data_IF_341294175611
#
_entry.id   IF_341294175611
#
_cell.length_a   1.000
_cell.length_b   1.000
_cell.length_c   1.000
_cell.angle_alpha   90.00
_cell.angle_beta   90.00
_cell.angle_gamma   90.00
#
_symmetry.space_group_name_H-M   'P 1'
#
loop_
_entity.id
_entity.type
_entity.pdbx_description
1 polymer ?
#
# COMPACT_ATOMS: atom_id res chain seq x y z
N UNK A 1 -16.56 20.32 -24.31
CA UNK A 1 -15.85 20.07 -22.97
C UNK A 1 -14.86 18.55 -23.43
N UNK A 2 -14.04 18.63 -23.14
CA UNK A 2 -13.52 17.30 -23.51
C UNK A 2 -13.15 15.94 -21.84
N UNK A 3 -14.32 15.42 -21.62
CA UNK A 3 -13.89 14.74 -20.65
C UNK A 3 -13.33 13.48 -20.86
N UNK A 4 -11.81 13.19 -20.54
CA UNK A 4 -10.97 12.57 -21.06
C UNK A 4 -11.08 11.28 -19.31
N UNK A 5 -11.46 10.31 -19.60
CA UNK A 5 -11.69 9.50 -18.54
C UNK A 5 -10.21 8.47 -18.59
N UNK A 6 -9.81 9.03 -17.83
CA UNK A 6 -8.49 7.86 -17.51
C UNK A 6 -8.80 7.30 -16.47
N UNK A 7 -8.67 6.37 -16.28
CA UNK A 7 -8.47 5.45 -15.27
C UNK A 7 -7.32 5.01 -14.83
N UNK A 8 -6.53 4.95 -13.81
CA UNK A 8 -5.07 4.95 -13.72
C UNK A 8 -5.10 3.08 -13.48
N UNK A 9 -5.33 2.40 -14.22
CA UNK A 9 -5.55 0.71 -14.09
C UNK A 9 -5.16 0.14 -15.28
N UNK A 10 -5.24 0.85 -16.12
CA UNK A 10 -4.87 0.68 -18.01
C UNK A 10 -3.51 0.60 -18.42
N UNK A 11 -3.07 -0.36 -18.81
CA UNK A 11 -1.74 0.09 -20.16
C UNK A 11 -2.34 1.06 -20.81
N UNK A 12 -3.47 1.13 -21.73
CA UNK A 12 -3.73 2.06 -22.63
C UNK A 12 -3.67 3.33 -22.11
N UNK A 13 -3.87 3.25 -20.76
CA UNK A 13 -3.87 5.12 -20.49
C UNK A 13 -2.82 5.14 -19.79
N UNK A 14 -1.90 4.51 -19.69
CA UNK A 14 -0.04 4.79 -19.40
C UNK A 14 -0.20 5.27 -20.81
N UNK A 15 0.12 4.70 -21.75
CA UNK A 15 0.36 5.24 -23.46
C UNK A 15 -0.15 6.65 -23.63
N UNK A 16 -1.83 6.46 -23.14
CA UNK A 16 -2.68 7.90 -23.58
C UNK A 16 -1.69 9.68 -22.36
N UNK A 17 -1.38 9.13 -21.71
CA UNK A 17 -0.97 9.72 -20.43
C UNK A 17 0.55 10.18 -20.43
N UNK A 18 1.22 9.48 -21.49
CA UNK A 18 2.74 9.69 -21.87
C UNK A 18 2.53 10.53 -23.34
N UNK A 19 1.35 10.02 -23.64
CA UNK A 19 1.53 10.91 -25.26
C UNK A 19 0.65 12.51 -24.48
N UNK A 20 0.17 12.84 -23.70
CA UNK A 20 -0.30 14.44 -23.31
C UNK A 20 0.69 15.01 -22.65
N UNK A 21 1.89 14.34 -22.58
CA UNK A 21 3.72 14.88 -21.97
C UNK A 21 3.58 16.72 -23.26
N UNK A 22 3.44 16.08 -24.66
CA UNK A 22 4.16 16.94 -25.35
C UNK A 22 3.09 18.17 -25.51
N UNK A 23 1.61 18.11 -25.09
CA UNK A 23 0.93 19.29 -24.16
C UNK A 23 1.10 20.00 -22.78
N UNK A 24 2.60 19.84 -22.32
CA UNK A 24 2.71 20.01 -21.31
C UNK A 24 1.80 19.43 -19.76
N UNK A 25 1.25 18.35 -19.92
CA UNK A 25 0.78 17.71 -19.36
C UNK A 25 1.64 16.45 -18.87
N UNK A 26 1.98 16.36 -17.62
CA UNK A 26 2.94 15.54 -17.54
C UNK A 26 1.63 14.29 -16.34
N UNK A 27 2.55 12.71 -16.05
CA UNK A 27 1.84 12.03 -14.98
C UNK A 27 2.33 12.62 -14.16
N UNK A 28 3.21 13.26 -13.70
CA UNK A 28 3.57 13.30 -12.23
C UNK A 28 2.15 14.70 -12.02
N UNK A 29 2.08 15.97 -12.90
CA UNK A 29 0.67 16.45 -12.57
C UNK A 29 -0.51 15.97 -11.88
N UNK A 30 -1.05 14.89 -12.98
CA UNK A 30 -2.05 13.94 -13.39
C UNK A 30 -1.89 13.37 -11.50
N UNK A 31 -0.79 13.14 -11.30
CA UNK A 31 -0.88 12.22 -9.70
C UNK A 31 -0.74 13.33 -8.63
N UNK A 32 -0.39 14.62 -8.49
CA UNK A 32 -0.60 15.36 -8.21
C UNK A 32 -2.04 15.98 -8.06
N UNK A 33 -2.83 16.54 -9.01
CA UNK A 33 -4.05 16.26 -9.00
C UNK A 33 -4.73 15.73 -8.65
N UNK A 34 -4.67 14.05 -8.60
CA UNK A 34 -5.57 12.93 -8.20
C UNK A 34 -5.50 13.10 -6.06
N UNK A 35 -3.87 13.61 -6.10
CA UNK A 35 -3.80 13.34 -4.55
C UNK A 35 -4.44 14.81 -4.11
N UNK A 36 -4.84 15.47 -4.55
CA UNK A 36 -5.52 17.02 -3.96
C UNK A 36 -7.17 17.05 -3.38
N UNK A 37 -7.37 15.99 -3.57
CA UNK A 37 -9.08 14.84 -3.14
C UNK A 37 -9.24 15.76 -1.80
N UNK A 38 -9.98 16.27 -1.62
CA UNK A 38 -10.29 16.96 -0.25
C UNK A 38 -10.75 15.94 0.78
N UNK A 39 -9.68 16.25 2.37
CA UNK A 39 -9.61 15.42 2.97
C UNK A 39 -11.43 15.04 3.53
N UNK A 40 -12.04 13.93 3.77
CA UNK A 40 -13.75 13.68 3.39
C UNK A 40 -14.06 13.43 2.41
N UNK A 41 -13.63 13.75 1.10
CA UNK A 41 -14.71 13.18 -0.18
C UNK A 41 -14.51 11.73 -0.29
N UNK A 42 -14.69 10.93 1.32
CA UNK A 42 -15.16 9.46 1.22
C UNK A 42 -16.53 9.50 1.12
N UNK A 43 -16.64 9.39 -0.86
CA UNK A 43 -17.58 8.47 -1.06
C UNK A 43 -17.25 6.95 -0.72
N UNK A 44 -17.96 6.02 0.15
CA UNK A 44 -17.67 5.20 1.07
C UNK A 44 -16.50 4.11 0.24
N UNK A 45 -15.34 4.27 -0.05
CA UNK A 45 -14.50 3.55 -0.87
C UNK A 45 -14.72 1.90 -0.35
N UNK A 46 -15.34 1.47 -0.87
CA UNK A 46 -15.30 -0.09 -0.78
C UNK A 46 -13.71 -0.64 -0.66
N UNK A 47 -13.70 -1.41 -0.18
CA UNK A 47 -11.93 -1.92 0.60
C UNK A 47 -12.04 -3.00 -1.08
N UNK A 48 -11.35 -2.75 -1.63
CA UNK A 48 -10.91 -3.78 -3.01
C UNK A 48 -10.01 -4.58 -2.57
N UNK A 49 -9.35 -5.40 -1.75
CA UNK A 49 -8.10 -5.35 -1.21
C UNK A 49 -8.26 -5.79 -0.07
N UNK A 50 -8.16 -7.22 0.50
CA UNK A 50 -7.80 -7.25 2.35
C UNK A 50 -6.58 -8.47 2.31
N UNK A 51 -5.96 -8.55 3.45
CA UNK A 51 -4.98 -8.95 3.64
C UNK A 51 -5.21 -10.11 4.89
N UNK A 52 -5.65 -11.47 4.52
CA UNK A 52 -6.23 -12.21 5.44
C UNK A 52 -5.20 -13.16 6.07
N UNK A 53 -4.75 -12.51 7.22
CA UNK A 53 -3.86 -13.20 8.35
C UNK A 53 -4.58 -14.33 8.79
N UNK A 54 -4.29 -15.86 8.55
CA UNK A 54 -5.06 -16.64 9.12
C UNK A 54 -4.20 -17.39 10.03
N UNK A 55 -4.35 -17.38 11.47
CA UNK A 55 -3.66 -18.23 12.56
C UNK A 55 -4.34 -18.99 13.56
N UNK A 56 -4.57 -20.27 12.82
CA UNK A 56 -4.95 -21.39 13.18
C UNK A 56 -4.46 -21.89 14.37
N UNK A 57 -5.32 -21.43 15.87
CA UNK A 57 -4.85 -21.52 17.03
C UNK A 57 -3.84 -20.17 17.45
N UNK A 58 -4.48 -19.12 16.82
CA UNK A 58 -3.41 -17.62 17.31
C UNK A 58 -1.64 -17.70 17.28
N UNK A 59 -1.81 -15.98 17.23
CA UNK A 59 -0.06 -16.12 17.27
C UNK A 59 0.85 -16.90 18.83
N UNK A 60 1.84 -17.25 18.59
CA UNK A 60 3.23 -17.47 19.23
C UNK A 60 3.40 -16.68 19.92
N UNK A 61 3.56 -17.09 21.43
CA UNK A 61 3.63 -15.58 22.67
C UNK A 61 5.44 -15.54 22.16
N UNK A 62 5.93 -16.83 22.00
CA UNK A 62 7.61 -16.46 21.92
C UNK A 62 7.99 -16.01 20.42
N UNK A 63 6.76 -15.46 19.62
CA UNK A 63 6.97 -15.15 17.83
C UNK A 63 6.61 -13.95 18.14
N UNK A 64 5.93 -13.00 19.26
CA UNK A 64 5.17 -11.68 19.14
C UNK A 64 5.54 -10.77 19.66
N UNK A 65 5.35 -11.63 21.29
CA UNK A 65 5.51 -10.71 22.31
C UNK A 65 6.81 -10.65 22.86
N UNK A 66 7.23 -12.06 23.54
CA UNK A 66 8.12 -12.42 23.89
C UNK A 66 9.40 -13.04 23.49
N UNK A 67 10.31 -12.49 21.74
CA UNK A 67 11.38 -13.01 20.98
C UNK A 67 12.50 -13.81 21.54
N UNK A 68 12.72 -13.59 23.29
CA UNK A 68 13.50 -13.59 23.97
C UNK A 68 14.88 -13.77 23.06
N UNK A 69 15.33 -12.28 22.46
CA UNK A 69 16.75 -12.54 21.34
C UNK A 69 17.82 -12.95 22.17
N UNK A 70 17.95 -13.10 23.34
CA UNK A 70 19.28 -13.28 23.88
C UNK A 70 19.18 -14.84 24.75
N UNK A 71 17.78 -15.23 24.50
CA UNK A 71 18.32 -17.07 24.61
C UNK A 71 18.78 -17.87 23.70
N UNK A 72 19.02 -19.20 24.11
CA UNK A 72 19.60 -20.00 22.98
C UNK A 72 18.89 -19.98 22.15
N UNK A 73 19.06 -20.82 20.78
CA UNK A 73 17.87 -21.39 19.20
C UNK A 73 17.32 -21.69 19.52
N UNK A 74 17.64 -22.70 20.59
CA UNK A 74 16.58 -24.19 20.77
C UNK A 74 15.35 -23.68 21.96
N UNK A 75 15.27 -22.62 22.04
CA UNK A 75 14.21 -21.54 23.39
C UNK A 75 13.87 -20.58 22.58
N UNK A 76 14.34 -19.67 21.69
CA UNK A 76 13.96 -18.89 21.49
C UNK A 76 12.93 -19.00 19.96
N UNK A 77 12.33 -18.17 19.72
CA UNK A 77 11.16 -18.21 18.38
C UNK A 77 12.13 -18.12 17.24
N UNK A 78 11.93 -18.48 16.30
CA UNK A 78 12.28 -18.43 14.64
C UNK A 78 12.27 -17.12 14.51
N UNK A 79 12.03 -16.31 15.10
CA UNK A 79 12.53 -14.83 14.31
C UNK A 79 13.21 -13.91 14.74
N UNK A 80 13.54 -12.99 14.23
CA UNK A 80 14.57 -12.12 15.43
C UNK A 80 13.33 -10.75 15.06
N UNK A 81 13.93 -9.83 16.01
CA UNK A 81 13.68 -8.66 16.44
C UNK A 81 14.03 -7.72 15.08
N UNK A 82 12.80 -6.91 14.69
CA UNK A 82 13.90 -5.70 13.95
C UNK A 82 13.74 -4.36 15.16
N UNK A 83 14.49 -3.69 14.65
CA UNK A 83 14.72 -1.96 15.18
C UNK A 83 13.39 -1.72 14.33
N UNK A 84 11.90 -0.86 15.57
CA UNK A 84 10.83 -0.01 14.92
C UNK A 84 11.42 1.21 15.87
N UNK A 85 11.06 2.08 14.85
CA UNK A 85 10.80 3.62 15.08
C UNK A 85 9.19 3.70 15.42
N UNK A 86 9.15 4.34 16.49
CA UNK A 86 7.82 5.01 17.28
C UNK A 86 8.04 6.28 16.92
#
# INVERSE_FOLDING_TARGET
>A
MLKIHLTPSSRRSFVQAGALTGCGLSLADLLRAADQQPPGATAARRAKSVILVYLGGGLSHHDSFDLKPDAVADIRGKYAPIDTVV
#
